data_IF_817126683307
#
_entry.id   IF_817126683307
#
_cell.length_a   1.000
_cell.length_b   1.000
_cell.length_c   1.000
_cell.angle_alpha   90.00
_cell.angle_beta   90.00
_cell.angle_gamma   90.00
#
_symmetry.space_group_name_H-M   'P 1'
#
loop_
_entity.id
_entity.type
_entity.pdbx_description
1 polymer ?
#
# COMPACT_ATOMS: atom_id res chain seq x y z
N UNK A 1 -1.32 -0.21 -17.04
CA UNK A 1 -0.17 -0.16 -15.67
C UNK A 1 -1.26 0.96 -15.18
N UNK A 2 -1.40 0.85 -13.90
CA UNK A 2 -1.90 1.55 -12.47
C UNK A 2 -0.73 2.01 -12.16
N UNK A 3 -0.55 3.02 -11.38
CA UNK A 3 0.46 3.62 -10.13
C UNK A 3 -0.49 4.52 -9.26
N UNK A 4 0.14 4.53 -8.08
CA UNK A 4 -0.46 5.23 -6.83
C UNK A 4 1.53 5.28 -5.95
N UNK A 5 1.13 7.00 -5.80
CA UNK A 5 2.34 7.44 -5.08
C UNK A 5 2.03 7.53 -3.32
N UNK A 6 2.66 6.53 -2.90
CA UNK A 6 2.31 7.14 -1.08
C UNK A 6 3.55 7.81 -0.69
N UNK A 7 3.34 8.35 0.64
CA UNK A 7 4.30 8.99 1.27
C UNK A 7 5.48 7.52 1.88
N UNK A 8 6.45 8.25 2.23
CA UNK A 8 7.93 7.25 3.21
C UNK A 8 7.63 7.68 4.39
N UNK A 9 8.20 6.93 4.85
CA UNK A 9 8.04 7.11 6.53
C UNK A 9 9.73 7.87 6.42
N UNK A 10 9.90 8.64 7.70
CA UNK A 10 10.62 9.62 7.53
C UNK A 10 11.88 8.40 8.08
N UNK A 11 13.12 8.12 7.65
CA UNK A 11 14.07 7.36 8.52
C UNK A 11 14.62 7.91 9.71
N UNK A 12 14.80 9.09 10.07
CA UNK A 12 14.90 10.10 11.37
C UNK A 12 14.39 9.52 12.85
N UNK A 13 12.50 9.25 12.36
CA UNK A 13 11.51 9.45 13.51
C UNK A 13 10.88 7.80 12.93
N UNK A 14 11.60 7.12 12.65
CA UNK A 14 11.06 5.67 12.64
C UNK A 14 10.97 4.95 13.48
N UNK A 15 9.84 4.23 13.82
CA UNK A 15 9.40 3.42 15.41
C UNK A 15 8.50 2.39 14.56
N UNK A 16 9.04 0.88 15.34
CA UNK A 16 8.00 0.47 15.48
C UNK A 16 6.75 0.21 16.06
N UNK A 17 5.52 -0.05 15.49
CA UNK A 17 4.09 0.10 15.82
C UNK A 17 3.68 -1.35 15.90
N UNK A 18 3.07 -1.73 16.87
CA UNK A 18 2.08 -3.38 16.56
C UNK A 18 0.53 -2.38 16.40
N UNK A 19 -0.11 -2.92 15.51
CA UNK A 19 -1.57 -2.29 14.83
C UNK A 19 -2.34 -3.26 15.68
N UNK A 20 -3.70 -2.47 16.26
CA UNK A 20 -4.73 -3.00 16.79
C UNK A 20 -5.39 -4.00 16.17
N UNK A 21 -6.50 -4.99 16.57
CA UNK A 21 -7.27 -5.45 16.14
C UNK A 21 -7.95 -4.74 15.03
N UNK A 22 -8.72 -3.85 15.38
CA UNK A 22 -9.90 -2.91 15.01
C UNK A 22 -9.26 -2.45 13.52
N UNK A 23 -7.78 -1.71 13.58
CA UNK A 23 -7.39 -1.49 12.27
C UNK A 23 -6.54 -2.52 10.70
N UNK A 24 -6.28 -3.62 11.91
CA UNK A 24 -6.43 -4.99 10.47
C UNK A 24 -7.68 -5.08 9.58
N UNK A 25 -9.13 -5.10 10.80
CA UNK A 25 -10.17 -5.50 10.47
C UNK A 25 -10.92 -4.82 9.00
N UNK A 26 -9.91 -3.72 9.54
CA UNK A 26 -10.78 -2.41 8.63
C UNK A 26 -10.25 -2.18 6.88
N UNK A 27 -9.16 -3.17 6.83
CA UNK A 27 -8.66 -3.81 5.54
C UNK A 27 -8.57 -4.72 5.39
N UNK A 28 -9.77 -5.80 6.04
CA UNK A 28 -9.75 -7.21 6.12
C UNK A 28 -8.11 -7.91 6.30
N UNK A 29 -7.31 -7.83 6.68
CA UNK A 29 -6.52 -7.98 6.82
C UNK A 29 -5.92 -8.85 7.90
N UNK A 30 -5.79 -10.32 7.90
CA UNK A 30 -5.53 -11.02 9.02
C UNK A 30 -4.23 -11.20 9.66
N UNK A 31 -3.96 -10.85 10.99
CA UNK A 31 -2.75 -10.93 11.98
C UNK A 31 -1.64 -11.57 11.43
N UNK A 32 -2.36 -13.45 10.93
CA UNK A 32 -1.47 -14.31 10.56
C UNK A 32 -0.86 -13.85 9.15
N UNK A 33 -1.14 -12.77 8.31
CA UNK A 33 -0.12 -12.22 7.11
C UNK A 33 0.33 -11.64 7.11
N UNK A 34 0.93 -11.04 8.63
CA UNK A 34 2.10 -10.19 9.02
C UNK A 34 3.05 -10.80 9.07
N UNK A 35 3.10 -12.72 9.39
CA UNK A 35 3.92 -13.53 9.13
C UNK A 35 5.55 -12.78 10.36
N UNK A 36 5.05 -12.16 11.37
CA UNK A 36 6.29 -11.51 12.27
C UNK A 36 7.13 -10.93 11.51
N UNK A 37 6.68 -10.40 10.43
CA UNK A 37 6.55 -8.51 10.02
C UNK A 37 6.63 -7.54 11.10
N UNK A 38 7.34 -6.94 11.35
CA UNK A 38 7.35 -5.36 12.15
C UNK A 38 6.53 -3.98 11.13
N UNK A 39 5.65 -3.43 11.69
CA UNK A 39 5.29 -2.53 10.55
C UNK A 39 6.03 -1.16 11.44
N UNK A 40 5.86 -0.38 10.95
CA UNK A 40 6.33 0.85 11.50
C UNK A 40 5.74 2.28 11.15
N UNK A 41 6.01 3.02 11.94
CA UNK A 41 5.39 4.88 12.13
C UNK A 41 5.91 5.72 12.09
N UNK A 42 5.81 6.74 11.51
CA UNK A 42 6.73 8.25 11.88
C UNK A 42 5.99 9.21 12.94
N UNK A 43 6.53 9.23 14.66
CA UNK A 43 6.56 10.25 15.60
C UNK A 43 6.47 11.72 15.04
N UNK A 44 7.26 11.62 14.43
CA UNK A 44 7.42 13.61 13.48
C UNK A 44 8.61 13.85 14.35
N UNK A 45 9.40 14.25 13.74
CA UNK A 45 10.74 15.42 13.63
C UNK A 45 11.12 16.83 12.89
N UNK A 46 11.85 17.77 13.83
CA UNK A 46 12.09 18.56 12.51
C UNK A 46 12.92 18.48 10.89
N UNK A 47 13.04 17.31 11.08
CA UNK A 47 13.80 16.71 9.51
C UNK A 47 12.62 16.57 8.72
N UNK A 48 11.42 16.25 9.35
CA UNK A 48 10.35 16.25 8.28
C UNK A 48 9.10 16.77 8.63
N UNK A 49 9.28 17.86 9.20
CA UNK A 49 8.84 18.97 9.61
C UNK A 49 7.31 18.59 10.32
N UNK A 50 7.74 17.86 11.78
CA UNK A 50 6.72 17.09 12.46
C UNK A 50 5.70 15.99 11.53
N UNK A 51 5.63 15.77 10.16
CA UNK A 51 4.28 15.27 9.32
C UNK A 51 4.87 13.80 9.35
N UNK A 52 5.88 12.72 9.88
CA UNK A 52 6.21 11.68 10.46
C UNK A 52 6.72 10.63 9.12
N UNK A 53 6.86 11.94 7.35
CA UNK A 53 6.93 11.54 6.29
C UNK A 53 8.00 12.49 5.57
N UNK A 54 9.01 11.55 4.52
CA UNK A 54 9.99 12.47 4.01
C UNK A 54 10.18 11.27 2.51
N UNK A 55 9.69 12.41 1.61
CA UNK A 55 9.98 11.96 0.21
C UNK A 55 8.82 10.68 -0.06
N UNK A 56 8.91 10.15 -1.26
CA UNK A 56 7.45 9.72 -1.37
C UNK A 56 7.87 7.67 -2.56
N UNK A 57 7.43 6.73 -2.52
CA UNK A 57 7.28 5.63 -3.31
C UNK A 57 6.28 5.41 -3.45
N UNK A 58 6.38 4.62 -5.15
CA UNK A 58 5.61 4.31 -5.88
C UNK A 58 5.06 2.88 -5.76
N UNK A 59 3.68 2.58 -5.66
CA UNK A 59 2.65 1.28 -5.67
C UNK A 59 2.50 1.16 -7.17
N UNK A 60 2.68 0.19 -7.34
CA UNK A 60 2.50 -0.50 -9.30
C UNK A 60 2.00 -1.59 -9.58
N UNK A 61 0.52 -1.10 -10.16
CA UNK A 61 -0.49 -2.84 -10.19
C UNK A 61 -0.17 -2.56 -12.34
N UNK A 62 0.33 -3.90 -12.81
CA UNK A 62 0.86 -4.58 -13.73
C UNK A 62 -0.10 -5.48 -14.40
N UNK A 63 -1.11 -5.75 -14.79
CA UNK A 63 -1.96 -6.63 -15.56
C UNK A 63 -1.67 -6.46 -16.62
N UNK A 64 -0.57 -8.20 -16.65
CA UNK A 64 -0.18 -8.48 -17.97
C UNK A 64 -1.60 -9.12 -18.71
N UNK A 65 -1.15 -8.57 -20.24
CA UNK A 65 -2.41 -9.34 -21.37
C UNK A 65 -1.99 -10.84 -21.45
N UNK A 66 -3.39 -11.27 -20.76
CA UNK A 66 -3.63 -12.59 -21.23
C UNK A 66 -4.47 -12.92 -22.25
N UNK A 67 -4.84 -14.17 -22.78
CA UNK A 67 -5.81 -14.28 -24.03
C UNK A 67 -7.14 -14.47 -22.87
N UNK A 68 -7.59 -14.60 -21.82
CA UNK A 68 -8.31 -14.84 -20.83
C UNK A 68 -9.23 -13.52 -20.97
N UNK A 69 -8.20 -12.35 -20.21
CA UNK A 69 -8.30 -11.05 -20.10
C UNK A 69 -8.86 -10.49 -21.32
N UNK A 70 -8.41 -10.29 -22.56
CA UNK A 70 -8.36 -10.39 -23.88
C UNK A 70 -9.76 -10.45 -23.96
N UNK A 71 -9.96 -11.88 -23.97
CA UNK A 71 -11.68 -12.20 -24.22
C UNK A 71 -12.58 -11.64 -23.45
N UNK A 72 -12.25 -11.44 -22.63
CA UNK A 72 -13.16 -10.53 -21.42
C UNK A 72 -13.57 -9.10 -22.13
N UNK A 73 -12.39 -8.52 -22.39
CA UNK A 73 -12.41 -7.02 -23.20
C UNK A 73 -13.13 -7.01 -24.08
N UNK A 74 -13.23 -7.84 -24.93
CA UNK A 74 -14.14 -8.10 -26.09
C UNK A 74 -15.53 -7.69 -25.93
N UNK A 75 -15.87 -9.10 -25.30
CA UNK A 75 -17.38 -9.53 -25.12
C UNK A 75 -17.61 -8.18 -24.26
N UNK A 76 -17.35 -7.50 -23.35
CA UNK A 76 -17.39 -6.14 -22.66
C UNK A 76 -17.97 -5.02 -23.28
N UNK A 77 -16.88 -5.17 -24.47
CA UNK A 77 -16.95 -3.88 -25.85
C UNK A 77 -18.13 -3.88 -26.47
N UNK A 78 -18.63 -5.18 -26.85
CA UNK A 78 -19.68 -5.44 -27.56
C UNK A 78 -21.30 -5.36 -26.72
N UNK A 79 -21.17 -4.98 -25.29
CA UNK A 79 -21.91 -4.93 -24.72
C UNK A 79 -23.12 -3.93 -24.27
N UNK A 80 -21.56 -2.71 -24.74
CA UNK A 80 -21.87 -1.34 -24.18
C UNK A 80 -22.47 -0.64 -25.60
#
# INVERSE_FOLDING_TARGET
MAQRLVRTICANCKEEYSPSDEELDRIKLKKSRLNGKKLFQGKGCSQCRNTGYHGRTGIFELIPMSRSIGGWFLIMLMKI
#
